data_IF_191181707521
#
_entry.id   IF_191181707521
#
_cell.length_a   1.000
_cell.length_b   1.000
_cell.length_c   1.000
_cell.angle_alpha   90.00
_cell.angle_beta   90.00
_cell.angle_gamma   90.00
#
_symmetry.space_group_name_H-M   'P 1'
#
loop_
_entity.id
_entity.type
_entity.pdbx_description
1 polymer ?
#
# COMPACT_ATOMS: atom_id res chain seq x y z
N UNK A 1 -12.55 -26.40 -21.85
CA UNK A 1 -12.31 -26.03 -20.40
C UNK A 1 -13.14 -25.33 -20.36
N UNK A 2 -13.93 -25.50 -19.21
CA UNK A 2 -15.24 -25.07 -18.95
C UNK A 2 -15.44 -23.81 -18.20
N UNK A 3 -15.80 -22.70 -17.41
CA UNK A 3 -15.88 -22.14 -16.10
C UNK A 3 -16.99 -22.88 -14.93
N UNK A 4 -16.09 -23.03 -14.27
CA UNK A 4 -16.74 -23.31 -13.20
C UNK A 4 -17.42 -22.26 -12.24
N UNK A 5 -19.02 -21.73 -12.54
CA UNK A 5 -19.62 -20.68 -12.09
C UNK A 5 -19.79 -21.29 -10.78
N UNK A 6 -20.27 -22.45 -10.60
CA UNK A 6 -21.18 -22.52 -9.30
C UNK A 6 -19.93 -22.33 -8.24
N UNK A 7 -18.87 -22.96 -8.32
CA UNK A 7 -17.76 -23.62 -7.82
C UNK A 7 -17.09 -21.64 -7.57
N UNK A 8 -16.91 -20.94 -8.50
CA UNK A 8 -16.54 -19.64 -8.35
C UNK A 8 -17.41 -18.92 -7.30
N UNK A 9 -18.70 -18.72 -7.87
CA UNK A 9 -19.66 -18.01 -6.97
C UNK A 9 -19.79 -18.45 -5.72
N UNK A 10 -19.32 -19.44 -5.05
CA UNK A 10 -19.71 -20.05 -3.50
C UNK A 10 -18.04 -19.45 -3.34
N UNK A 11 -17.27 -19.11 -4.07
CA UNK A 11 -15.41 -19.42 -3.41
C UNK A 11 -15.58 -17.71 -2.35
N UNK A 12 -14.66 -18.00 -1.43
CA UNK A 12 -14.20 -16.80 -0.55
C UNK A 12 -13.04 -16.27 -0.71
N UNK A 13 -12.88 -15.57 -1.66
CA UNK A 13 -12.08 -14.57 -1.79
C UNK A 13 -11.09 -13.95 -0.65
N UNK A 14 -9.91 -14.20 -0.67
CA UNK A 14 -8.73 -13.30 0.04
C UNK A 14 -8.12 -12.96 -0.39
N UNK A 15 -7.12 -11.79 -0.15
CA UNK A 15 -6.95 -10.99 -0.82
C UNK A 15 -4.83 -11.36 -0.61
N UNK A 16 -4.36 -11.60 -1.44
CA UNK A 16 -2.64 -12.09 -1.84
C UNK A 16 -1.76 -11.48 -0.66
N UNK A 17 -0.96 -12.25 0.20
CA UNK A 17 -0.24 -10.77 1.03
C UNK A 17 1.19 -11.46 0.85
N UNK A 18 2.11 -10.26 1.03
CA UNK A 18 3.38 -10.61 0.57
C UNK A 18 4.20 -10.10 1.46
N UNK A 19 5.65 -10.52 2.38
CA UNK A 19 6.52 -9.56 3.04
C UNK A 19 7.38 -9.23 2.25
N UNK A 20 7.64 -7.62 1.78
CA UNK A 20 8.76 -6.83 0.93
C UNK A 20 9.68 -6.59 1.87
N UNK A 21 11.09 -7.12 1.57
CA UNK A 21 11.96 -6.39 2.57
C UNK A 21 12.33 -5.12 2.24
N UNK A 22 12.57 -4.12 3.38
CA UNK A 22 13.06 -3.00 3.21
C UNK A 22 14.03 -3.05 4.01
N UNK A 23 15.40 -2.89 3.71
CA UNK A 23 16.57 -3.04 4.56
C UNK A 23 16.75 -2.02 4.66
N UNK A 24 16.83 -0.50 4.10
CA UNK A 24 16.42 0.95 4.10
C UNK A 24 15.92 1.13 5.66
N UNK A 25 14.61 0.44 5.83
CA UNK A 25 14.03 1.37 7.07
C UNK A 25 14.39 -0.06 8.62
N UNK A 26 15.65 -0.61 8.38
CA UNK A 26 16.17 -1.92 9.41
C UNK A 26 16.04 -0.41 10.71
N UNK A 27 16.37 0.42 10.64
CA UNK A 27 16.90 1.34 11.93
C UNK A 27 15.43 1.44 12.78
N UNK A 28 14.18 0.88 12.21
CA UNK A 28 13.03 1.16 12.45
C UNK A 28 12.34 0.10 12.87
N UNK A 29 12.79 -1.00 12.60
CA UNK A 29 12.27 -2.24 12.92
C UNK A 29 13.44 -3.02 14.35
N UNK A 30 12.48 -3.24 15.19
CA UNK A 30 12.96 -4.22 16.44
C UNK A 30 13.69 -5.30 15.99
N UNK A 31 13.09 -6.20 14.44
CA UNK A 31 13.81 -7.52 14.31
C UNK A 31 13.99 -6.96 12.43
N UNK A 32 13.40 -8.17 11.44
CA UNK A 32 13.98 -8.35 10.21
C UNK A 32 13.27 -6.79 9.86
N UNK A 33 13.44 -5.78 8.70
CA UNK A 33 12.42 -4.79 8.22
C UNK A 33 11.95 -5.46 6.91
N UNK A 34 10.72 -5.51 7.47
CA UNK A 34 10.15 -6.27 6.38
C UNK A 34 8.72 -5.69 6.68
N UNK A 35 7.99 -5.38 5.74
CA UNK A 35 7.00 -4.51 5.26
C UNK A 35 5.46 -5.29 4.55
N UNK A 36 5.08 -6.06 5.12
CA UNK A 36 3.33 -6.94 5.22
C UNK A 36 2.58 -6.21 4.27
N UNK A 37 2.35 -6.50 2.87
CA UNK A 37 1.30 -6.33 2.45
C UNK A 37 0.74 -6.72 1.61
N UNK A 38 -0.46 -6.11 1.17
CA UNK A 38 -1.92 -7.20 0.78
C UNK A 38 -2.32 -6.33 -0.57
N UNK A 39 -2.77 -7.40 -1.63
CA UNK A 39 -3.54 -6.98 -3.09
C UNK A 39 -4.77 -6.07 -2.97
N UNK A 40 -5.38 -5.41 -3.24
CA UNK A 40 -6.33 -4.76 -3.40
C UNK A 40 -7.27 -5.34 -3.82
N UNK A 41 -8.76 -5.15 -3.31
CA UNK A 41 -10.13 -5.30 -4.47
C UNK A 41 -10.19 -4.80 -5.09
N UNK A 42 -10.95 -4.48 -6.35
CA UNK A 42 -11.13 -4.13 -7.77
C UNK A 42 -12.15 -2.83 -6.87
N UNK A 43 -12.56 -2.60 -5.59
CA UNK A 43 -13.47 -1.41 -5.12
C UNK A 43 -11.91 -0.42 -4.64
N UNK A 44 -11.38 -1.32 -3.79
CA UNK A 44 -10.34 -0.48 -3.25
C UNK A 44 -9.54 0.08 -4.16
N UNK A 45 -9.06 -0.76 -4.99
CA UNK A 45 -8.34 -0.21 -6.65
C UNK A 45 -9.06 1.06 -6.78
N UNK A 46 -10.34 0.82 -7.21
CA UNK A 46 -10.85 2.34 -7.57
C UNK A 46 -11.07 3.52 -6.90
N UNK A 47 -11.11 2.76 -5.74
CA UNK A 47 -11.06 4.07 -4.65
C UNK A 47 -10.05 4.76 -4.27
N UNK A 48 -8.92 3.92 -4.78
CA UNK A 48 -7.18 4.44 -4.71
C UNK A 48 -7.12 5.59 -5.48
N UNK A 49 -7.55 4.99 -7.09
CA UNK A 49 -7.06 6.60 -7.85
C UNK A 49 -8.33 7.16 -7.93
N UNK A 50 -9.30 7.21 -7.15
CA UNK A 50 -10.17 8.65 -7.04
C UNK A 50 -9.91 9.45 -5.96
N UNK A 51 -9.46 8.28 -4.56
CA UNK A 51 -8.73 9.49 -3.26
C UNK A 51 -7.30 10.28 -4.42
N UNK A 52 -6.57 9.33 -4.97
CA UNK A 52 -5.73 9.95 -5.56
C UNK A 52 -5.94 11.18 -6.22
N UNK A 53 -6.65 11.36 -7.18
CA UNK A 53 -6.87 12.97 -7.86
C UNK A 53 -7.42 14.11 -6.67
N UNK A 54 -8.14 13.50 -5.53
CA UNK A 54 -8.50 14.04 -4.93
C UNK A 54 -7.59 15.11 -3.88
N UNK A 55 -6.50 14.11 -3.53
CA UNK A 55 -5.88 13.96 -2.51
C UNK A 55 -4.73 14.75 -2.90
N UNK A 56 -4.33 15.08 -4.17
CA UNK A 56 -2.84 15.40 -4.75
C UNK A 56 -2.81 16.68 -4.08
N UNK A 57 -3.37 17.52 -4.11
CA UNK A 57 -3.02 19.17 -3.13
C UNK A 57 -3.17 19.30 -1.81
N UNK A 58 -3.64 18.57 -1.41
CA UNK A 58 -3.37 18.35 0.59
C UNK A 58 -2.42 17.10 0.61
N UNK A 59 -2.10 16.37 0.18
CA UNK A 59 -0.56 15.57 -0.09
C UNK A 59 0.69 16.58 -0.28
N UNK A 60 0.35 17.46 -0.86
CA UNK A 60 1.65 18.32 -1.36
C UNK A 60 1.26 19.36 -0.11
N UNK A 61 0.10 20.14 0.25
CA UNK A 61 0.31 20.75 1.49
C UNK A 61 0.96 19.93 2.75
N UNK A 62 1.00 18.59 2.92
CA UNK A 62 1.26 18.04 3.90
C UNK A 62 2.58 17.76 3.45
N UNK A 63 3.35 17.85 2.12
CA UNK A 63 4.74 17.86 2.33
C UNK A 63 5.77 18.84 2.42
N UNK A 64 5.21 19.92 2.25
CA UNK A 64 5.59 21.92 2.66
C UNK A 64 4.97 21.35 4.27
N UNK A 65 4.28 20.78 4.62
CA UNK A 65 4.21 20.94 6.47
C UNK A 65 5.55 20.11 7.18
N UNK A 66 5.93 19.17 6.53
CA UNK A 66 7.08 18.20 6.43
C UNK A 66 8.00 19.02 6.51
N UNK A 67 8.55 19.32 4.93
CA UNK A 67 9.70 20.15 4.76
C UNK A 67 9.85 21.24 5.57
N UNK A 68 8.80 21.96 6.00
CA UNK A 68 8.94 23.62 6.98
C UNK A 68 9.65 22.92 8.55
N UNK A 69 9.05 21.62 8.91
CA UNK A 69 9.65 21.13 10.28
C UNK A 69 11.15 20.23 10.30
N UNK A 70 11.35 20.11 8.94
CA UNK A 70 12.93 19.50 8.78
C UNK A 70 13.62 20.47 8.89
N UNK A 71 13.79 21.62 8.46
CA UNK A 71 14.34 22.62 7.73
C UNK A 71 15.73 22.53 7.21
N UNK A 72 17.13 23.12 6.61
CA UNK A 72 18.04 22.96 6.54
C UNK A 72 18.22 22.83 4.74
N UNK A 73 19.03 22.09 4.07
CA UNK A 73 19.37 22.15 2.71
C UNK A 73 18.32 21.34 1.85
N UNK A 74 18.21 20.37 2.64
CA UNK A 74 17.12 19.09 2.59
C UNK A 74 15.64 19.90 2.43
N UNK A 75 15.32 20.44 2.94
CA UNK A 75 13.91 21.25 2.78
C UNK A 75 14.07 22.04 1.73
N UNK A 76 15.06 23.27 1.37
CA UNK A 76 15.36 23.85 0.70
C UNK A 76 15.32 23.14 -0.95
N UNK A 77 16.28 21.57 -0.74
CA UNK A 77 15.79 20.92 -2.21
C UNK A 77 14.48 20.46 -2.70
N UNK A 78 13.35 20.17 -1.56
CA UNK A 78 12.28 19.30 -1.66
C UNK A 78 11.52 20.44 -1.70
N UNK A 79 11.56 21.48 -1.14
CA UNK A 79 10.68 22.89 -0.99
C UNK A 79 10.58 23.74 -2.86
N UNK A 80 11.92 23.37 -3.20
CA UNK A 80 12.39 23.89 -4.63
C UNK A 80 11.31 22.93 -5.81
N UNK A 81 11.51 21.40 -5.57
CA UNK A 81 10.77 20.48 -6.62
C UNK A 81 9.05 20.49 -6.10
N UNK A 82 8.87 21.02 -5.04
CA UNK A 82 7.15 21.41 -4.64
C UNK A 82 6.46 22.62 -5.10
N UNK A 83 7.24 23.40 -4.93
CA UNK A 83 6.83 24.95 -5.92
C UNK A 83 6.81 24.55 -7.20
N UNK A 84 7.32 24.02 -7.70
CA UNK A 84 7.39 23.71 -9.51
C UNK A 84 5.87 23.19 -9.30
N UNK A 85 4.86 22.87 -8.71
CA UNK A 85 3.14 22.49 -8.92
C UNK A 85 2.64 22.80 -6.97
N UNK A 86 1.62 23.31 -7.97
CA UNK A 86 0.30 23.15 -6.91
C UNK A 86 0.02 21.57 -6.16
N UNK A 87 0.58 20.26 -6.80
CA UNK A 87 0.21 18.94 -6.03
C UNK A 87 1.36 17.92 -6.41
N UNK A 88 1.05 16.91 -6.00
CA UNK A 88 2.17 16.20 -6.56
C UNK A 88 1.55 15.08 -7.58
N UNK A 89 2.87 14.96 -8.49
CA UNK A 89 2.47 13.62 -9.46
C UNK A 89 1.48 13.06 -9.46
N UNK A 90 0.55 12.21 -10.14
CA UNK A 90 -0.34 11.59 -10.22
C UNK A 90 0.01 10.16 -9.98
N UNK A 91 0.86 9.78 -10.44
CA UNK A 91 1.92 8.73 -9.62
C UNK A 91 1.64 8.71 -8.10
N UNK A 92 2.47 9.49 -7.60
CA UNK A 92 2.48 9.44 -6.36
C UNK A 92 1.87 9.43 -5.78
N UNK A 93 0.70 10.13 -6.01
CA UNK A 93 -0.80 10.74 -5.49
C UNK A 93 -1.07 8.87 -5.24
N UNK A 94 -1.66 8.22 -6.21
CA UNK A 94 -1.87 7.01 -6.43
C UNK A 94 -1.35 5.84 -5.81
N UNK A 95 0.34 6.12 -5.59
CA UNK A 95 0.90 4.64 -4.99
C UNK A 95 0.68 5.34 -3.78
N UNK A 96 0.72 6.21 -3.07
CA UNK A 96 0.38 6.84 -1.38
C UNK A 96 -1.08 5.95 -1.00
N UNK A 97 -1.89 6.14 -1.66
CA UNK A 97 -3.01 5.29 -1.57
C UNK A 97 -3.38 4.00 -1.61
N UNK A 98 -2.06 3.22 -2.50
CA UNK A 98 -2.22 1.89 -2.53
C UNK A 98 -1.12 1.41 -0.86
N UNK A 99 -0.65 2.43 -0.36
CA UNK A 99 0.23 2.01 0.56
C UNK A 99 -0.84 2.42 1.91
N UNK A 100 -1.71 3.12 1.80
CA UNK A 100 -2.27 3.16 2.61
C UNK A 100 -3.34 2.08 2.98
N UNK A 101 -3.97 1.88 2.11
CA UNK A 101 -4.82 0.43 1.83
C UNK A 101 -4.11 -0.50 1.83
N UNK A 102 -3.00 -1.27 1.10
CA UNK A 102 -2.37 -2.05 1.27
C UNK A 102 -1.57 -2.61 1.79
N UNK A 103 -0.71 -1.54 3.03
CA UNK A 103 -0.34 -1.78 4.29
C UNK A 103 -0.95 -2.91 5.24
N UNK A 104 0.10 -4.12 5.74
CA UNK A 104 -0.75 -4.33 6.73
C UNK A 104 -0.02 -4.59 7.66
N UNK A 105 1.77 -4.58 7.93
CA UNK A 105 2.06 -4.64 9.14
C UNK A 105 3.49 -4.11 8.58
N UNK A 106 4.00 -3.23 9.38
CA UNK A 106 3.29 -2.02 9.82
C UNK A 106 2.23 -1.46 8.77
N UNK A 107 1.42 -0.94 9.68
CA UNK A 107 -0.09 0.13 8.77
C UNK A 107 0.53 1.62 8.46
N UNK A 108 0.03 1.82 7.22
CA UNK A 108 1.07 3.03 6.88
C UNK A 108 -0.35 4.46 6.67
N UNK A 109 -0.89 4.83 7.86
CA UNK A 109 -1.46 6.57 7.48
C UNK A 109 -0.59 7.22 6.54
N UNK A 110 -1.33 8.05 6.25
CA UNK A 110 -1.30 9.23 4.92
C UNK A 110 -0.28 9.83 5.68
N UNK A 111 0.11 10.14 6.81
CA UNK A 111 1.27 10.66 7.22
C UNK A 111 2.94 9.78 6.78
N UNK A 112 2.16 8.67 7.03
CA UNK A 112 3.24 7.69 7.22
C UNK A 112 3.91 7.72 5.36
N UNK A 113 3.08 7.43 4.56
CA UNK A 113 2.79 6.86 3.56
C UNK A 113 3.50 8.50 2.72
N UNK A 114 3.48 9.61 2.94
CA UNK A 114 4.09 10.63 2.37
C UNK A 114 5.44 10.79 2.96
N UNK A 115 5.98 10.59 4.04
CA UNK A 115 7.31 10.81 5.07
C UNK A 115 7.85 9.50 4.13
N UNK A 116 7.63 8.30 3.57
CA UNK A 116 8.13 7.21 3.44
C UNK A 116 8.13 7.87 2.01
N UNK A 117 7.69 8.96 0.96
CA UNK A 117 8.18 8.75 -0.15
C UNK A 117 9.23 9.63 -0.47
N UNK A 118 8.78 10.55 0.62
CA UNK A 118 10.51 11.80 0.77
C UNK A 118 11.79 11.34 1.05
N UNK A 119 11.11 10.55 1.86
CA UNK A 119 12.89 10.13 3.04
C UNK A 119 13.46 8.67 2.52
N UNK A 120 12.45 7.91 1.95
CA UNK A 120 12.84 6.09 1.17
C UNK A 120 12.08 6.26 -0.09
N UNK A 121 12.45 7.06 -0.51
CA UNK A 121 11.68 6.61 -2.28
C UNK A 121 12.08 5.57 -2.62
N UNK A 122 12.74 4.65 -2.73
CA UNK A 122 13.17 3.20 -3.53
C UNK A 122 11.90 2.27 -2.32
N UNK A 123 12.48 2.42 -1.38
CA UNK A 123 11.37 1.55 -0.38
C UNK A 123 9.84 1.88 -0.67
N UNK A 124 9.63 3.31 -0.84
CA UNK A 124 7.91 3.44 -1.36
C UNK A 124 7.97 3.00 -2.89
N UNK A 125 8.29 2.73 -3.22
CA UNK A 125 8.47 2.72 -4.88
C UNK A 125 8.25 0.51 -4.74
N UNK A 126 9.43 0.27 -3.99
CA UNK A 126 9.01 -1.38 -3.92
C UNK A 126 8.15 -1.91 -3.35
N UNK A 127 7.83 -0.97 -2.17
CA UNK A 127 6.11 -1.48 -1.26
C UNK A 127 4.67 -1.63 -2.72
N UNK A 128 4.93 0.11 -2.98
CA UNK A 128 3.10 0.30 -3.65
C UNK A 128 3.45 -0.74 -5.13
N UNK A 129 4.84 -1.22 -5.59
CA UNK A 129 4.62 -1.68 -7.09
C UNK A 129 4.21 -3.29 -6.59
N UNK A 130 4.56 -3.88 -5.40
CA UNK A 130 4.54 -5.13 -4.76
C UNK A 130 2.95 -5.22 -4.61
N UNK A 131 2.69 -4.26 -4.27
CA UNK A 131 0.83 -4.17 -3.70
C UNK A 131 -0.32 -4.29 -5.04
N UNK A 132 0.33 -3.59 -6.10
CA UNK A 132 -0.32 -3.71 -7.50
C UNK A 132 -0.23 -4.80 -7.85
N UNK A 133 1.38 -5.46 -7.95
CA UNK A 133 1.52 -6.39 -8.38
C UNK A 133 0.64 -7.53 -7.75
N UNK A 134 0.31 -7.63 -6.61
CA UNK A 134 -0.62 -8.74 -5.40
C UNK A 134 -1.53 -8.46 -6.23
N UNK A 135 -2.09 -7.49 -6.61
CA UNK A 135 -3.67 -6.80 -6.96
C UNK A 135 -3.89 -7.24 -7.74
N UNK A 136 -2.90 -7.28 -9.31
CA UNK A 136 -3.12 -7.53 -10.66
C UNK A 136 -3.29 -9.47 -10.87
N UNK A 137 -2.69 -10.01 -9.69
CA UNK A 137 -3.00 -11.69 -9.50
C UNK A 137 -4.43 -11.97 -9.05
N UNK A 138 -5.05 -10.95 -8.94
CA UNK A 138 -6.51 -11.43 -7.89
C UNK A 138 -6.41 -11.96 -7.20
N UNK A 139 -7.43 -12.07 -5.98
CA UNK A 139 -7.61 -12.63 -5.24
C UNK A 139 -7.35 -14.24 -4.99
N UNK A 140 -6.82 -15.12 -3.97
CA UNK A 140 -6.87 -16.42 -3.65
C UNK A 140 -8.61 -16.86 -2.92
N UNK A 141 -8.63 -17.91 -3.59
CA UNK A 141 -9.92 -18.94 -2.97
C UNK A 141 -9.27 -18.97 -1.59
N UNK A 142 -10.33 -18.37 -1.11
CA UNK A 142 -9.93 -19.12 0.75
C UNK A 142 -10.32 -19.87 1.03
N UNK A 143 -9.48 -20.41 1.69
CA UNK A 143 -9.90 -21.62 2.88
C UNK A 143 -10.95 -20.88 3.65
N UNK A 144 -11.87 -22.32 3.82
CA UNK A 144 -12.99 -21.87 4.90
C UNK A 144 -12.24 -22.65 6.17
N UNK A 145 -11.99 -22.31 6.99
CA UNK A 145 -10.47 -22.16 7.97
C UNK A 145 -10.70 -22.97 9.19
N UNK A 146 -11.40 -22.66 8.32
CA UNK A 146 -11.14 -23.17 8.99
C UNK A 146 -11.66 -23.99 8.99
N UNK A 147 -11.70 -23.47 8.75
CA UNK A 147 -11.55 -23.82 9.55
C UNK A 147 -12.24 -25.13 9.78
N UNK A 148 -12.38 -24.74 9.25
CA UNK A 148 -12.58 -24.82 9.57
C UNK A 148 -12.74 -25.93 9.61
N UNK A 149 -12.86 -25.80 9.78
CA UNK A 149 -13.29 -26.47 9.76
C UNK A 149 -13.21 -27.44 10.27
N UNK A 150 -13.16 -27.20 10.18
CA UNK A 150 -13.22 -27.37 10.72
C UNK A 150 -13.69 -27.98 10.65
N UNK A 151 -13.16 -28.45 10.88
CA UNK A 151 -13.25 -29.48 10.83
C UNK A 151 -13.69 -29.86 11.11
N UNK A 152 -13.44 -29.84 11.04
CA UNK A 152 -13.83 -30.55 11.91
C UNK A 152 -13.81 -31.76 12.10
N UNK A 153 -13.98 -31.35 11.64
CA UNK A 153 -14.55 -31.87 11.73
C UNK A 153 -14.46 -32.80 11.70
N UNK A 154 -14.45 -32.78 11.74
CA UNK A 154 -14.63 -33.84 11.86
C UNK A 154 -14.63 -34.78 11.98
N UNK A 155 -14.84 -34.33 11.64
CA UNK A 155 -15.24 -34.91 12.35
C UNK A 155 -15.72 -36.22 12.79
N UNK A 156 -15.92 -36.02 12.55
CA UNK A 156 -16.12 -36.89 12.59
C UNK A 156 -15.89 -37.33 12.73
#
# INVERSE_FOLDING_TARGET
MAFKAKDFDKAKFSPRTTDVPVPGLSEWFDGPAVWKVRGLSGNELGRCNELAEKNRKNIADIVKALVANNGGETADAIQGLVSLSDDVPQDVARRIEYLIAGSVDPDCPLDRAVLLNQAFPIEFRIISEEIFKLTGQGHVPGKPTPSGNEQTSSLT
#
